data_IF_627130167885
#
_entry.id   IF_627130167885
#
_cell.length_a   1.000
_cell.length_b   1.000
_cell.length_c   1.000
_cell.angle_alpha   90.00
_cell.angle_beta   90.00
_cell.angle_gamma   90.00
#
_symmetry.space_group_name_H-M   'P 1'
#
loop_
_entity.id
_entity.type
_entity.pdbx_description
1 polymer ?
#
# COMPACT_ATOMS: atom_id res chain seq x y z
N UNK A 1 -19.51 20.46 30.88
CA UNK A 1 -20.04 20.99 29.45
C UNK A 1 -19.44 20.47 28.63
N UNK A 2 -20.39 19.63 28.31
CA UNK A 2 -20.20 18.87 27.04
C UNK A 2 -20.49 19.76 25.86
N UNK A 3 -19.12 20.15 24.86
CA UNK A 3 -19.31 20.62 23.90
C UNK A 3 -20.36 19.87 23.39
N UNK A 4 -21.32 19.51 22.62
CA UNK A 4 -21.36 19.28 21.21
C UNK A 4 -20.81 19.60 20.10
N UNK A 5 -19.55 18.85 19.14
CA UNK A 5 -19.09 19.37 18.44
C UNK A 5 -19.99 19.47 16.99
N UNK A 6 -19.67 20.65 17.00
CA UNK A 6 -20.10 20.90 15.20
C UNK A 6 -19.74 19.89 14.64
N UNK A 7 -21.05 19.43 13.48
CA UNK A 7 -20.32 18.46 12.69
C UNK A 7 -19.33 19.21 11.87
N UNK A 8 -17.92 19.23 11.88
CA UNK A 8 -17.34 19.90 10.77
C UNK A 8 -16.91 19.10 9.38
N UNK A 9 -17.06 19.36 8.41
CA UNK A 9 -16.34 18.76 7.04
C UNK A 9 -15.04 17.89 8.11
N UNK A 10 -14.97 16.47 7.89
CA UNK A 10 -13.32 15.62 8.64
C UNK A 10 -12.58 16.28 7.51
N UNK A 11 -11.66 16.04 7.37
CA UNK A 11 -10.04 16.40 7.18
C UNK A 11 -9.66 17.87 7.02
N UNK A 12 -10.22 18.70 8.01
CA UNK A 12 -10.15 20.17 7.98
C UNK A 12 -8.70 19.86 9.81
N UNK A 13 -9.19 19.01 10.50
CA UNK A 13 -7.92 18.84 11.76
C UNK A 13 -7.47 17.56 11.95
N UNK A 14 -6.52 17.23 12.06
CA UNK A 14 -5.45 16.15 12.68
C UNK A 14 -6.59 14.73 12.56
N UNK A 15 -6.14 14.15 11.70
CA UNK A 15 -6.97 13.04 12.16
C UNK A 15 -6.63 12.40 13.45
N UNK A 16 -7.45 10.87 14.07
CA UNK A 16 -7.32 10.51 15.23
C UNK A 16 -6.61 9.43 14.92
N UNK A 17 -5.25 8.53 14.63
CA UNK A 17 -4.92 7.02 14.18
C UNK A 17 -5.07 6.45 15.46
N UNK A 18 -5.22 5.26 15.72
CA UNK A 18 -5.44 4.52 16.50
C UNK A 18 -3.97 3.13 16.10
N UNK A 19 -3.37 2.53 16.75
CA UNK A 19 -2.84 1.62 16.78
C UNK A 19 -3.32 0.39 16.33
N UNK A 20 -2.39 -0.29 15.91
CA UNK A 20 -3.12 -1.48 14.77
C UNK A 20 -2.36 -2.59 15.60
N UNK A 21 -3.73 -3.36 16.05
CA UNK A 21 -3.72 -4.51 16.47
C UNK A 21 -3.29 -5.62 15.66
N UNK A 22 -2.17 -5.62 15.37
CA UNK A 22 -1.50 -7.02 14.60
C UNK A 22 -1.30 -8.22 15.11
N UNK A 23 -1.47 -8.47 16.65
CA UNK A 23 -1.34 -9.51 17.56
C UNK A 23 -2.62 -10.21 17.60
N UNK A 24 -4.11 -9.50 17.54
CA UNK A 24 -5.11 -10.09 17.49
C UNK A 24 -5.25 -11.04 16.36
N UNK A 25 -5.57 -12.46 16.85
CA UNK A 25 -5.60 -13.62 15.56
C UNK A 25 -6.58 -13.14 14.77
N UNK A 26 -7.65 -12.11 14.97
CA UNK A 26 -8.70 -11.88 13.88
C UNK A 26 -7.75 -10.87 13.21
N UNK A 27 -6.83 -10.17 13.17
CA UNK A 27 -6.41 -9.72 12.24
C UNK A 27 -5.66 -10.03 10.93
N UNK A 28 -5.53 -11.40 11.14
CA UNK A 28 -5.11 -12.26 10.05
C UNK A 28 -6.43 -13.19 9.42
N UNK A 29 -8.15 -12.95 9.91
CA UNK A 29 -9.11 -13.50 9.20
C UNK A 29 -9.28 -12.45 8.03
N UNK A 30 -9.15 -13.52 7.14
CA UNK A 30 -9.67 -13.23 5.76
C UNK A 30 -11.27 -12.76 5.81
N UNK A 31 -12.07 -13.68 6.45
CA UNK A 31 -13.66 -13.06 6.23
C UNK A 31 -14.17 -11.90 6.64
N UNK A 32 -13.30 -11.36 8.10
CA UNK A 32 -12.99 -10.27 8.83
C UNK A 32 -12.41 -9.06 8.14
N UNK A 33 -11.62 -9.63 7.03
CA UNK A 33 -11.09 -8.76 6.52
C UNK A 33 -12.07 -8.05 5.01
N UNK A 34 -12.64 -9.16 4.38
CA UNK A 34 -13.41 -8.59 3.22
C UNK A 34 -14.49 -8.12 3.63
N UNK A 35 -14.92 -8.40 4.76
CA UNK A 35 -16.12 -7.64 5.33
C UNK A 35 -15.95 -6.31 5.43
N UNK A 36 -14.34 -5.58 6.22
CA UNK A 36 -14.38 -4.18 6.13
C UNK A 36 -13.87 -3.53 4.85
N UNK A 37 -13.59 -4.66 3.64
CA UNK A 37 -12.86 -3.91 3.05
C UNK A 37 -14.04 -3.76 2.07
N UNK A 38 -15.36 -4.32 2.00
CA UNK A 38 -16.42 -4.05 1.50
C UNK A 38 -17.34 -3.17 2.13
N UNK A 39 -17.15 -2.79 3.43
CA UNK A 39 -17.67 -1.57 4.13
C UNK A 39 -16.78 -0.44 3.97
N UNK A 40 -15.72 -0.20 3.70
CA UNK A 40 -14.85 0.85 3.48
C UNK A 40 -15.32 1.11 2.27
N UNK A 41 -15.14 0.38 1.04
CA UNK A 41 -15.23 0.39 -0.15
C UNK A 41 -16.40 1.18 -0.74
N UNK A 42 -17.50 0.77 -0.04
CA UNK A 42 -19.05 1.34 -0.08
C UNK A 42 -19.07 2.73 0.06
N UNK A 43 -18.63 3.21 1.66
CA UNK A 43 -18.18 4.62 1.89
C UNK A 43 -17.43 5.34 1.08
N UNK A 44 -15.89 4.87 0.25
CA UNK A 44 -15.04 5.30 -0.71
C UNK A 44 -16.21 5.13 -1.88
N UNK A 45 -16.89 4.53 -2.67
CA UNK A 45 -18.08 4.78 -3.57
C UNK A 45 -18.97 5.84 -3.72
N UNK A 46 -19.53 5.81 -2.55
CA UNK A 46 -20.57 6.87 -1.89
C UNK A 46 -19.94 8.56 -2.07
N UNK A 47 -19.04 8.81 -1.73
CA UNK A 47 -18.42 9.90 -1.91
C UNK A 47 -17.05 10.21 -2.70
N UNK A 48 -16.45 9.42 -3.44
CA UNK A 48 -15.31 9.32 -4.29
C UNK A 48 -14.19 10.38 -4.46
N UNK A 49 -14.44 11.28 -3.19
CA UNK A 49 -13.54 12.61 -3.23
C UNK A 49 -11.76 11.74 -3.51
N UNK A 50 -11.43 10.59 -3.31
CA UNK A 50 -10.12 10.29 -3.39
C UNK A 50 -9.23 10.21 -4.89
N UNK A 51 -10.21 10.43 -5.66
CA UNK A 51 -10.13 9.46 -7.24
C UNK A 51 -9.13 10.27 -7.69
N UNK A 52 -8.38 11.21 -7.13
CA UNK A 52 -7.80 11.93 -7.66
C UNK A 52 -5.68 11.77 -6.93
N UNK A 53 -5.97 10.72 -5.88
CA UNK A 53 -4.72 10.59 -5.24
C UNK A 53 -3.46 9.55 -5.44
N UNK A 54 -4.86 8.26 -5.92
CA UNK A 54 -3.77 6.77 -5.99
C UNK A 54 -4.97 5.81 -6.49
N UNK A 55 -3.93 4.89 -7.63
CA UNK A 55 -4.47 4.13 -8.79
C UNK A 55 -5.67 3.41 -7.66
N UNK A 56 -5.57 3.16 -6.63
CA UNK A 56 -6.52 2.01 -5.64
C UNK A 56 -8.36 2.99 -6.11
N UNK A 57 -8.18 4.00 -6.21
CA UNK A 57 -9.42 4.60 -6.33
C UNK A 57 -10.35 4.88 -7.26
N UNK A 58 -9.53 4.93 -8.70
CA UNK A 58 -10.17 4.79 -9.57
C UNK A 58 -10.14 3.08 -9.95
N UNK A 59 -9.55 2.13 -9.74
CA UNK A 59 -9.79 0.64 -9.67
C UNK A 59 -11.42 0.49 -9.34
N UNK A 60 -11.13 1.01 -8.05
CA UNK A 60 -12.18 0.50 -7.01
C UNK A 60 -13.73 0.98 -7.77
N UNK A 61 -13.53 2.48 -8.56
CA UNK A 61 -14.82 2.79 -8.92
C UNK A 61 -15.15 2.29 -10.46
N UNK A 62 -14.24 1.58 -10.72
CA UNK A 62 -14.59 0.96 -12.53
C UNK A 62 -14.93 0.11 -12.12
N UNK A 63 -14.36 -0.99 -11.27
CA UNK A 63 -15.35 -2.20 -10.83
C UNK A 63 -16.52 -2.42 -10.33
N UNK A 64 -17.20 -1.04 -9.82
CA UNK A 64 -18.34 -0.99 -9.31
C UNK A 64 -19.13 -0.56 -10.58
N UNK A 65 -18.34 0.68 -11.64
CA UNK A 65 -19.50 1.27 -12.37
C UNK A 65 -19.11 0.34 -13.38
N UNK A 66 -18.78 -0.70 -13.45
CA UNK A 66 -18.37 -1.50 -14.46
C UNK A 66 -19.74 -2.80 -13.99
N UNK A 67 -19.96 -3.48 -12.55
CA UNK A 67 -20.82 -4.09 -12.12
C UNK A 67 -22.32 -3.84 -12.49
N UNK A 68 -23.08 -4.99 -12.47
CA UNK A 68 -24.10 -5.27 -12.50
C UNK A 68 -25.20 -4.19 -12.28
N UNK A 69 -25.07 -4.18 -11.01
CA UNK A 69 -25.56 -3.61 -9.70
C UNK A 69 -25.22 -1.99 -9.40
N UNK A 70 -24.36 -1.65 -9.92
CA UNK A 70 -23.63 -0.18 -9.68
C UNK A 70 -23.08 0.05 -8.79
N UNK A 71 -23.23 -0.86 -7.81
CA UNK A 71 -22.41 -0.99 -6.28
C UNK A 71 -21.56 -1.64 -5.81
N UNK A 72 -21.33 -1.44 -4.41
CA UNK A 72 -20.01 -2.35 -4.16
C UNK A 72 -20.85 -3.79 -3.86
N UNK A 73 -22.01 -4.77 -4.41
CA UNK A 73 -22.33 -5.93 -3.83
C UNK A 73 -22.13 -6.50 -5.14
N UNK A 74 -22.30 -5.73 -6.46
CA UNK A 74 -21.56 -6.40 -7.64
C UNK A 74 -20.17 -6.56 -8.11
N UNK A 75 -19.72 -6.22 -7.12
CA UNK A 75 -17.95 -6.64 -7.07
C UNK A 75 -18.01 -7.73 -6.79
N UNK A 76 -17.00 -8.29 -7.34
CA UNK A 76 -16.55 -10.20 -7.14
C UNK A 76 -15.48 -9.94 -5.92
N UNK A 77 -15.61 -10.26 -4.89
CA UNK A 77 -14.31 -9.74 -3.62
C UNK A 77 -13.52 -10.60 -3.93
N UNK A 78 -12.65 -11.37 -5.23
CA UNK A 78 -11.44 -11.31 -5.56
C UNK A 78 -10.87 -10.22 -6.01
N UNK A 79 -11.80 -9.52 -6.71
CA UNK A 79 -11.25 -7.89 -7.47
C UNK A 79 -10.90 -6.87 -6.72
N UNK A 80 -11.40 -6.99 -5.49
CA UNK A 80 -11.14 -6.37 -3.92
C UNK A 80 -9.47 -6.22 -4.12
N UNK A 81 -8.90 -7.42 -4.52
CA UNK A 81 -6.98 -7.45 -4.06
C UNK A 81 -6.54 -6.36 -5.78
N UNK A 82 -7.37 -5.92 -6.29
CA UNK A 82 -6.54 -5.07 -7.73
C UNK A 82 -6.65 -3.57 -7.01
N UNK A 83 -7.85 -3.29 -5.87
CA UNK A 83 -7.48 -2.03 -5.16
C UNK A 83 -6.56 -2.31 -4.49
N UNK A 84 -6.34 -3.57 -3.65
CA UNK A 84 -5.15 -3.47 -2.14
C UNK A 84 -4.13 -3.31 -2.98
N UNK A 85 -3.68 -4.04 -4.19
CA UNK A 85 -2.48 -3.65 -5.25
C UNK A 85 -2.24 -2.23 -4.99
N UNK A 86 -3.12 -1.50 -5.97
CA UNK A 86 -2.62 0.09 -6.17
C UNK A 86 -2.88 0.93 -5.00
N UNK A 87 -2.68 0.53 -3.70
CA UNK A 87 -2.93 1.59 -3.02
C UNK A 87 -0.87 1.41 -2.51
N UNK A 88 -0.37 2.68 -2.32
CA UNK A 88 1.17 2.87 -1.86
C UNK A 88 0.98 3.15 -0.33
N UNK A 89 0.24 2.81 0.29
CA UNK A 89 0.31 3.11 1.91
C UNK A 89 1.16 4.76 1.97
N UNK A 90 0.79 5.69 1.45
CA UNK A 90 1.31 7.29 1.29
C UNK A 90 0.43 7.81 2.33
N UNK A 91 -0.68 7.37 2.95
CA UNK A 91 -1.74 8.22 4.22
C UNK A 91 -2.30 9.42 3.57
N UNK A 92 -2.02 9.52 2.43
CA UNK A 92 -2.40 11.22 1.87
C UNK A 92 -4.15 11.18 1.54
N UNK A 93 -4.78 10.16 1.63
CA UNK A 93 -5.97 10.08 1.59
C UNK A 93 -6.85 10.49 2.92
N UNK A 94 -5.83 9.77 3.73
CA UNK A 94 -6.19 9.28 5.02
C UNK A 94 -6.29 10.78 5.96
N UNK A 95 -5.19 11.70 5.28
CA UNK A 95 -4.58 13.10 6.02
C UNK A 95 -5.36 14.30 5.37
N UNK A 96 -6.21 13.76 3.96
CA UNK A 96 -6.25 15.40 3.30
C UNK A 96 -7.42 15.32 2.66
N UNK A 97 -8.09 14.33 2.64
CA UNK A 97 -9.37 14.39 1.63
C UNK A 97 -10.36 13.28 2.71
N UNK A 98 -10.35 12.95 3.19
CA UNK A 98 -11.92 11.87 3.87
C UNK A 98 -12.19 12.52 4.95
N UNK A 99 -13.27 12.51 4.59
CA UNK A 99 -13.93 13.32 5.48
C UNK A 99 -14.87 12.49 7.00
N UNK A 100 -14.10 10.76 6.79
CA UNK A 100 -14.88 9.71 7.52
C UNK A 100 -13.63 9.07 8.51
N UNK A 101 -12.51 9.90 8.79
CA UNK A 101 -11.41 9.50 9.67
C UNK A 101 -12.10 9.82 11.04
N UNK A 102 -11.20 8.95 11.73
CA UNK A 102 -11.44 9.10 13.29
C UNK A 102 -11.66 10.90 13.56
N UNK A 103 -12.45 10.86 14.41
CA UNK A 103 -13.02 10.57 15.44
C UNK A 103 -14.75 9.97 14.63
N UNK A 104 -14.80 10.41 13.38
CA UNK A 104 -16.46 10.14 12.39
C UNK A 104 -16.42 8.80 13.20
N UNK A 105 -17.35 8.39 13.46
CA UNK A 105 -18.24 7.05 13.13
C UNK A 105 -17.84 5.98 12.35
N UNK A 106 -17.87 6.41 10.91
CA UNK A 106 -17.60 5.52 10.11
C UNK A 106 -15.99 4.77 10.24
N UNK A 107 -15.09 5.60 10.99
CA UNK A 107 -13.96 5.36 11.40
C UNK A 107 -12.74 4.90 10.22
N UNK A 108 -13.31 5.40 8.88
CA UNK A 108 -12.03 5.06 8.05
C UNK A 108 -10.85 5.26 8.01
N UNK A 109 -10.43 3.97 8.03
CA UNK A 109 -8.56 4.56 8.06
C UNK A 109 -8.04 3.34 6.93
N UNK A 110 -8.19 4.18 5.38
CA UNK A 110 -8.31 3.01 4.18
C UNK A 110 -6.57 3.02 4.59
N UNK A 111 -5.73 3.25 4.24
CA UNK A 111 -4.00 3.10 4.48
C UNK A 111 -4.00 1.62 5.47
N UNK A 112 -4.21 1.97 6.81
CA UNK A 112 -4.06 0.75 7.59
C UNK A 112 -4.92 -0.55 7.31
N UNK A 113 -5.93 0.00 6.63
CA UNK A 113 -6.83 -1.66 6.08
C UNK A 113 -6.11 -2.01 4.78
N UNK A 114 -5.85 -1.20 4.40
CA UNK A 114 -4.61 -1.78 2.95
C UNK A 114 -3.78 -2.07 3.23
N UNK A 115 -2.68 -1.65 4.49
CA UNK A 115 -1.93 -2.85 4.91
C UNK A 115 -2.08 -3.61 5.51
N UNK A 116 -3.16 -3.80 6.29
CA UNK A 116 -3.85 -5.47 6.88
C UNK A 116 -4.11 -6.49 6.17
N UNK A 117 -4.48 -5.83 4.79
CA UNK A 117 -4.91 -6.52 3.24
C UNK A 117 -4.21 -6.98 2.86
N UNK A 118 -2.60 -6.23 2.54
CA UNK A 118 -1.71 -6.87 2.26
C UNK A 118 -0.94 -7.62 3.03
N UNK A 119 -0.97 -7.38 4.84
CA UNK A 119 0.00 -8.84 5.43
C UNK A 119 -1.08 -9.65 5.60
N UNK A 120 -2.39 -10.06 5.56
CA UNK A 120 -2.98 -11.29 5.21
C UNK A 120 -2.49 -11.92 3.73
N UNK A 121 -2.51 -11.15 2.51
CA UNK A 121 -1.62 -12.07 1.10
C UNK A 121 -0.37 -12.07 1.51
N UNK A 122 0.13 -11.92 2.19
CA UNK A 122 1.76 -12.23 2.53
C UNK A 122 1.50 -13.46 3.34
N UNK A 123 0.91 -13.61 4.76
CA UNK A 123 0.95 -14.73 5.47
C UNK A 123 0.21 -15.86 4.59
N UNK A 124 -0.62 -16.10 3.43
CA UNK A 124 -1.43 -16.63 2.92
C UNK A 124 -0.13 -17.07 1.71
N UNK A 125 0.90 -16.70 1.16
CA UNK A 125 1.75 -17.07 0.39
C UNK A 125 1.09 -15.98 -0.75
N UNK A 126 0.10 -15.46 -1.38
CA UNK A 126 -0.46 -15.21 -2.09
C UNK A 126 -0.09 -13.70 -2.67
N UNK A 127 1.66 -13.39 -2.03
CA UNK A 127 2.40 -12.30 -2.88
C UNK A 127 2.97 -12.85 -3.87
N UNK A 128 3.66 -11.86 -4.97
CA UNK A 128 4.50 -12.53 -6.22
C UNK A 128 5.42 -12.57 -5.12
N UNK A 129 6.27 -13.50 -6.31
CA UNK A 129 7.79 -13.62 -5.40
C UNK A 129 8.71 -12.03 -5.70
N UNK A 130 8.73 -11.65 -7.07
CA UNK A 130 9.25 -10.27 -7.44
C UNK A 130 8.89 -9.54 -5.76
N UNK A 131 7.78 -9.07 -5.53
CA UNK A 131 7.46 -8.61 -4.68
C UNK A 131 7.93 -8.18 -3.26
N UNK A 132 8.11 -9.88 -2.69
CA UNK A 132 9.18 -10.40 -1.64
C UNK A 132 10.55 -9.84 -2.03
N UNK A 133 10.81 -9.78 -2.97
CA UNK A 133 12.63 -9.70 -3.27
C UNK A 133 12.79 -8.23 -3.30
N UNK A 134 12.21 -7.28 -3.86
CA UNK A 134 12.26 -6.10 -4.16
C UNK A 134 11.53 -5.28 -2.94
N UNK A 135 10.56 -5.64 -1.95
CA UNK A 135 10.48 -5.38 -0.79
C UNK A 135 11.74 -5.23 0.05
N UNK A 136 12.26 -6.39 0.00
CA UNK A 136 12.90 -6.86 1.58
C UNK A 136 14.27 -6.06 0.90
N UNK A 137 14.41 -4.66 1.12
CA UNK A 137 15.83 -3.73 0.69
C UNK A 137 17.19 -3.86 2.20
N UNK A 138 16.89 -4.85 3.04
CA UNK A 138 17.57 -4.76 4.48
C UNK A 138 18.76 -6.18 3.57
N UNK A 139 18.06 -7.07 2.73
CA UNK A 139 18.22 -8.44 2.55
C UNK A 139 19.32 -7.83 1.16
N UNK A 140 18.93 -7.19 0.03
CA UNK A 140 18.99 -6.55 -0.74
C UNK A 140 20.15 -5.87 -0.79
N UNK A 141 20.41 -5.16 0.45
CA UNK A 141 21.48 -3.59 0.71
C UNK A 141 22.08 -4.73 1.25
N UNK A 142 21.92 -5.92 2.21
CA UNK A 142 23.63 -6.31 2.71
C UNK A 142 24.06 -7.73 1.55
N UNK A 143 23.15 -8.04 0.49
CA UNK A 143 23.95 -8.89 -0.52
C UNK A 143 24.61 -7.91 -1.46
N UNK A 144 23.96 -6.95 -1.99
CA UNK A 144 24.94 -5.81 -2.81
C UNK A 144 26.18 -4.81 -2.33
N UNK A 145 26.06 -4.69 -1.22
CA UNK A 145 26.75 -3.99 -0.53
C UNK A 145 28.14 -5.11 0.00
N UNK A 146 28.23 -5.55 -0.53
CA UNK A 146 29.32 -6.67 -0.07
C UNK A 146 30.42 -6.19 -0.96
N UNK A 147 31.35 -5.73 0.20
CA UNK A 147 33.06 -5.60 -1.02
C UNK A 147 33.19 -6.24 -2.36
N UNK A 148 33.50 -5.66 -3.16
CA UNK A 148 33.52 -6.50 -4.56
C UNK A 148 32.79 -6.97 -5.39
N UNK A 149 31.51 -6.84 -4.42
CA UNK A 149 29.55 -7.80 -5.10
C UNK A 149 29.69 -6.58 -5.29
N UNK A 150 29.71 -4.95 -4.88
CA UNK A 150 29.10 -4.29 -4.83
C UNK A 150 29.59 -3.36 -6.60
N UNK A 151 30.67 -3.49 -6.99
CA UNK A 151 31.24 -3.00 -8.07
C UNK A 151 30.33 -3.68 -9.38
N UNK A 152 30.14 -4.79 -9.45
CA UNK A 152 29.50 -5.48 -10.25
C UNK A 152 27.79 -5.60 -10.55
N UNK A 153 27.26 -5.59 -8.93
CA UNK A 153 26.12 -4.94 -9.28
C UNK A 153 26.08 -3.43 -9.90
N UNK A 154 26.82 -2.56 -9.45
CA UNK A 154 26.22 -1.33 -9.88
C UNK A 154 26.79 -1.65 -11.29
N UNK A 155 27.82 -2.28 -11.64
CA UNK A 155 28.09 -2.58 -13.25
C UNK A 155 27.13 -2.77 -14.42
N UNK A 156 26.29 -3.89 -13.63
CA UNK A 156 25.11 -4.79 -14.18
C UNK A 156 23.89 -3.66 -13.83
N UNK A 157 23.47 -2.68 -13.58
CA UNK A 157 22.66 -2.00 -13.60
C UNK A 157 22.54 -0.30 -14.38
N UNK A 158 23.95 -0.26 -14.72
CA UNK A 158 24.11 0.66 -15.79
C UNK A 158 24.62 -0.38 -17.29
N UNK A 159 24.14 -1.34 -17.36
CA UNK A 159 23.99 -2.24 -18.41
C UNK A 159 22.39 -2.40 -19.26
N UNK A 160 22.08 -1.91 -20.25
CA UNK A 160 21.03 -1.81 -20.62
C UNK A 160 20.16 -2.65 -21.25
N UNK A 161 21.31 -3.99 -21.34
CA UNK A 161 20.42 -5.63 -21.69
C UNK A 161 20.24 -6.12 -20.03
N UNK A 162 20.77 -5.79 -19.60
CA UNK A 162 20.70 -6.21 -17.83
C UNK A 162 19.52 -5.79 -17.67
N UNK A 163 19.01 -4.01 -18.14
CA UNK A 163 18.47 -3.43 -17.64
C UNK A 163 16.43 -4.04 -18.33
N UNK A 164 16.39 -4.78 -19.68
CA UNK A 164 16.10 -5.34 -20.26
C UNK A 164 15.38 -6.86 -19.60
N UNK A 165 16.28 -7.73 -19.04
CA UNK A 165 16.33 -8.51 -18.39
C UNK A 165 15.60 -8.44 -16.88
N UNK A 166 16.12 -7.41 -16.20
CA UNK A 166 15.18 -7.13 -15.37
C UNK A 166 13.42 -6.87 -15.25
N UNK A 167 13.67 -5.63 -16.30
CA UNK A 167 12.29 -5.37 -16.82
C UNK A 167 11.36 -6.73 -16.70
N UNK A 168 12.19 -8.04 -17.52
CA UNK A 168 11.11 -9.14 -17.95
C UNK A 168 10.76 -10.11 -16.47
N UNK A 169 11.62 -9.84 -15.58
CA UNK A 169 11.96 -10.66 -14.36
C UNK A 169 11.13 -9.84 -13.27
N UNK A 170 11.66 -8.73 -12.66
CA UNK A 170 11.18 -8.09 -11.97
C UNK A 170 10.06 -6.59 -11.81
N UNK A 171 9.65 -6.38 -13.42
CA UNK A 171 8.76 -5.33 -13.85
C UNK A 171 9.94 -4.05 -13.34
N UNK A 172 11.08 -4.10 -13.36
CA UNK A 172 11.28 -2.70 -12.77
C UNK A 172 11.64 -1.88 -14.47
N UNK A 173 11.32 -0.98 -14.78
CA UNK A 173 11.28 -0.37 -16.15
C UNK A 173 12.47 0.06 -16.67
N UNK A 174 13.14 -0.64 -17.62
CA UNK A 174 14.27 -0.33 -18.15
C UNK A 174 14.88 1.11 -17.71
N UNK A 175 14.37 2.41 -17.77
CA UNK A 175 14.64 3.45 -17.46
C UNK A 175 14.35 4.25 -16.00
N UNK A 176 14.23 3.23 -15.23
CA UNK A 176 14.31 3.67 -13.44
C UNK A 176 15.05 4.10 -13.07
N UNK A 177 15.19 5.39 -12.28
CA UNK A 177 16.33 5.36 -11.25
C UNK A 177 16.66 4.43 -10.41
N UNK A 178 17.51 3.81 -10.57
CA UNK A 178 18.14 2.85 -9.21
C UNK A 178 19.21 2.87 -8.52
N UNK A 179 19.26 3.34 -7.42
CA UNK A 179 20.37 4.06 -6.51
C UNK A 179 21.83 3.04 -6.41
N UNK A 180 22.91 4.02 -6.36
CA UNK A 180 24.22 2.88 -6.34
C UNK A 180 24.00 2.46 -4.98
N UNK A 181 25.04 0.98 -5.05
CA UNK A 181 25.00 0.34 -3.60
C UNK A 181 26.33 0.81 -3.52
N UNK A 182 26.18 0.90 -1.88
CA UNK A 182 27.48 1.18 -1.21
C UNK A 182 27.91 0.18 -0.78
N UNK A 183 29.36 -0.46 -0.57
CA UNK A 183 29.98 -1.05 0.64
C UNK A 183 29.94 -0.32 2.24
N UNK A 184 30.82 0.78 2.12
CA UNK A 184 30.49 1.68 3.41
C UNK A 184 29.43 2.07 3.63
N UNK A 185 28.23 1.60 4.37
CA UNK A 185 27.15 1.80 4.60
C UNK A 185 27.00 3.03 5.61
N UNK A 186 25.64 3.61 5.22
CA UNK A 186 25.28 4.86 6.60
C UNK A 186 25.49 4.48 8.08
N UNK A 187 25.29 3.28 8.06
CA UNK A 187 25.29 2.62 9.84
C UNK A 187 26.45 2.94 10.34
N UNK A 188 27.46 2.22 9.21
CA UNK A 188 28.98 2.42 9.53
C UNK A 188 29.73 4.02 10.16
N UNK A 189 29.36 4.63 9.16
CA UNK A 189 29.96 6.25 8.61
C UNK A 189 29.27 7.18 9.61
N UNK A 190 27.71 6.67 10.35
CA UNK A 190 27.27 7.69 11.61
C UNK A 190 27.84 6.76 12.29
N UNK A 191 28.27 5.96 12.77
CA UNK A 191 29.02 5.07 13.93
C UNK A 191 30.59 5.81 14.54
N UNK A 192 30.86 6.87 13.41
CA UNK A 192 32.20 7.81 14.09
C UNK A 192 31.54 9.17 15.00
#
# INVERSE_FOLDING_TARGET
MTAAGSVREGSLEAPTRHPIDWHDPKFYDEDALMHELERVFDICHGCRRCVSLCNAFPSLFDLVDESETMEVDGVAKKDYWQVVDHCYLCDLCYMTKCPYVPPHEWNVDFPHLMLRAKAVKYKQGKTRTRDKIISSTDTIGRLAGIPIVVQAVNGANRNSAFRKVLNKTLGVHPDALLPAYHSDTARNRLRG
#
